data_IF_090322256609
#
_entry.id   IF_090322256609
#
_cell.length_a   1.000
_cell.length_b   1.000
_cell.length_c   1.000
_cell.angle_alpha   90.00
_cell.angle_beta   90.00
_cell.angle_gamma   90.00
#
_symmetry.space_group_name_H-M   'P 1'
#
loop_
_entity.id
_entity.type
_entity.pdbx_description
1 polymer ?
#
# COMPACT_ATOMS: atom_id res chain seq x y z
N UNK A 1 33.04 24.57 -12.03
CA UNK A 1 31.86 23.33 -11.85
C UNK A 1 30.64 23.61 -11.58
N UNK A 2 29.89 23.40 -12.41
CA UNK A 2 28.30 23.67 -12.29
C UNK A 2 27.74 22.40 -12.16
N UNK A 3 27.56 22.28 -10.54
CA UNK A 3 26.86 21.26 -9.77
C UNK A 3 24.74 21.47 -10.51
N UNK A 4 25.12 20.63 -11.52
CA UNK A 4 23.84 20.24 -12.55
C UNK A 4 23.03 19.61 -11.04
N UNK A 5 21.94 20.37 -10.77
CA UNK A 5 20.87 20.22 -10.37
C UNK A 5 20.01 18.89 -10.63
N UNK A 6 20.12 17.87 -10.45
CA UNK A 6 19.23 16.40 -10.32
C UNK A 6 18.12 16.59 -11.16
N UNK A 7 17.75 17.16 -12.22
CA UNK A 7 16.38 17.33 -12.15
C UNK A 7 15.46 15.84 -12.25
N UNK A 8 14.52 15.93 -10.73
CA UNK A 8 13.51 15.27 -10.75
C UNK A 8 12.44 14.89 -11.66
N UNK A 9 12.09 13.95 -12.37
CA UNK A 9 11.49 13.86 -13.64
C UNK A 9 10.24 13.71 -12.91
N UNK A 10 8.92 14.17 -13.19
CA UNK A 10 7.70 13.76 -12.73
C UNK A 10 6.70 13.30 -13.55
N UNK A 11 6.49 12.22 -13.96
CA UNK A 11 5.42 11.84 -14.65
C UNK A 11 4.01 11.31 -14.26
N UNK A 12 2.94 11.80 -14.53
CA UNK A 12 1.58 11.79 -14.42
C UNK A 12 1.07 11.36 -15.51
N UNK A 13 0.14 9.98 -14.87
CA UNK A 13 -0.53 9.20 -15.61
C UNK A 13 -1.73 9.73 -15.58
N UNK A 14 -2.20 9.89 -14.04
CA UNK A 14 -3.75 9.93 -13.93
C UNK A 14 -4.27 11.40 -14.63
N UNK A 15 -5.20 11.13 -15.21
CA UNK A 15 -6.34 12.17 -15.67
C UNK A 15 -6.65 13.46 -14.78
N UNK A 16 -6.89 14.73 -14.98
CA UNK A 16 -7.60 15.75 -14.67
C UNK A 16 -9.20 15.19 -13.90
N UNK A 17 -8.98 14.74 -12.49
CA UNK A 17 -10.27 14.44 -12.14
C UNK A 17 -10.63 12.72 -11.99
N UNK A 18 -9.57 12.40 -12.55
CA UNK A 18 -9.13 10.89 -12.27
C UNK A 18 -9.92 10.59 -10.98
N UNK A 19 -9.03 10.91 -9.66
CA UNK A 19 -9.22 10.66 -8.78
C UNK A 19 -10.71 10.79 -7.65
N UNK A 20 -11.05 12.14 -8.45
CA UNK A 20 -12.88 12.16 -8.49
C UNK A 20 -13.29 11.72 -9.07
N UNK A 21 -13.63 10.92 -10.18
CA UNK A 21 -14.34 9.86 -10.77
C UNK A 21 -14.24 8.77 -10.48
N UNK A 22 -13.02 8.20 -9.92
CA UNK A 22 -13.10 6.95 -8.85
C UNK A 22 -13.35 7.36 -7.98
N UNK A 23 -13.32 7.97 -7.15
CA UNK A 23 -14.02 8.37 -5.71
C UNK A 23 -15.32 8.05 -5.34
N UNK A 24 -15.85 9.02 -6.36
CA UNK A 24 -17.61 9.04 -6.81
C UNK A 24 -18.33 8.16 -7.16
N UNK A 25 -17.86 6.96 -7.84
CA UNK A 25 -18.01 5.46 -8.40
C UNK A 25 -17.96 4.66 -7.13
N UNK A 26 -16.91 4.55 -6.23
CA UNK A 26 -16.42 3.87 -5.22
C UNK A 26 -17.35 3.96 -4.09
N UNK A 27 -18.17 5.36 -4.21
CA UNK A 27 -19.03 5.93 -2.67
C UNK A 27 -19.96 5.52 -3.49
N UNK A 28 -21.04 5.77 -5.12
CA UNK A 28 -22.20 5.62 -4.93
C UNK A 28 -22.09 3.63 -5.42
N UNK A 29 -21.24 2.93 -5.45
CA UNK A 29 -21.06 1.60 -5.44
C UNK A 29 -21.40 1.36 -4.13
N UNK A 30 -20.37 1.31 -3.41
CA UNK A 30 -20.08 0.68 -2.34
C UNK A 30 -21.23 0.77 -0.91
N UNK A 31 -21.10 2.31 -1.03
CA UNK A 31 -22.57 2.97 -0.21
C UNK A 31 -24.12 2.14 -0.29
N UNK A 32 -24.20 2.05 -1.59
CA UNK A 32 -25.76 1.75 -2.13
C UNK A 32 -25.32 0.06 -2.01
N UNK A 33 -24.45 -0.51 -1.44
CA UNK A 33 -24.70 -2.47 -1.74
C UNK A 33 -25.21 -2.54 -0.57
N UNK A 34 -25.87 -4.16 -0.50
CA UNK A 34 -26.18 -4.75 0.74
C UNK A 34 -25.58 -4.47 1.48
N UNK A 35 -23.90 -5.39 1.26
CA UNK A 35 -23.20 -4.91 2.43
C UNK A 35 -22.50 -3.57 2.22
N UNK A 36 -22.01 -2.61 3.39
CA UNK A 36 -21.74 -1.17 2.40
C UNK A 36 -20.22 -1.39 2.41
N UNK A 37 -19.63 -1.05 1.81
CA UNK A 37 -17.92 -1.08 1.60
C UNK A 37 -17.43 0.58 1.50
N UNK A 38 -16.18 0.96 1.66
CA UNK A 38 -15.18 1.89 1.06
C UNK A 38 -14.00 1.20 0.48
N UNK A 39 -13.36 1.56 -0.69
CA UNK A 39 -12.08 1.09 -1.24
C UNK A 39 -10.95 1.36 0.09
N UNK A 40 -10.22 1.10 0.67
CA UNK A 40 -9.04 1.83 1.83
C UNK A 40 -8.01 2.82 1.08
N UNK A 41 -7.69 2.86 -0.52
CA UNK A 41 -7.17 3.74 -1.00
C UNK A 41 -7.59 5.27 -0.48
N UNK A 42 -9.25 5.73 -0.16
CA UNK A 42 -9.60 6.87 -0.05
C UNK A 42 -8.99 7.23 1.47
N UNK A 43 -8.07 6.42 2.74
CA UNK A 43 -8.00 6.61 3.76
C UNK A 43 -6.56 7.42 3.58
N UNK A 44 -6.09 7.59 2.39
CA UNK A 44 -4.50 8.17 2.68
C UNK A 44 -4.57 9.89 1.85
N UNK A 45 -5.97 10.50 1.99
CA UNK A 45 -4.99 12.19 2.21
C UNK A 45 -4.24 11.98 3.01
N UNK A 46 -4.08 13.41 3.22
CA UNK A 46 -2.57 14.39 4.00
C UNK A 46 -2.64 13.76 5.57
N UNK A 47 -3.91 13.82 6.14
CA UNK A 47 -4.45 13.90 7.64
C UNK A 47 -3.68 12.07 7.50
N UNK A 48 -4.74 11.25 6.54
CA UNK A 48 -4.60 9.51 6.78
C UNK A 48 -3.30 9.33 6.64
N UNK A 49 -2.45 9.81 5.83
CA UNK A 49 -1.26 9.28 6.04
C UNK A 49 -0.37 9.89 7.08
N UNK A 50 -0.37 10.84 7.34
CA UNK A 50 0.17 11.23 8.84
C UNK A 50 -0.56 10.39 10.23
N UNK A 51 -1.75 9.98 9.85
CA UNK A 51 -2.29 9.03 10.84
C UNK A 51 -1.49 7.35 10.68
N UNK A 52 -1.42 7.34 9.41
CA UNK A 52 -0.37 5.83 8.91
C UNK A 52 0.71 6.07 9.34
N UNK A 53 1.54 7.12 9.45
CA UNK A 53 3.18 7.36 9.92
C UNK A 53 2.62 7.08 11.27
N UNK A 54 2.00 7.62 12.26
CA UNK A 54 1.88 7.36 13.57
C UNK A 54 1.40 5.83 14.01
N UNK A 55 0.54 5.10 13.08
CA UNK A 55 0.22 3.56 13.34
C UNK A 55 1.78 2.66 13.45
N UNK A 56 2.17 3.28 11.97
CA UNK A 56 3.85 2.54 11.68
C UNK A 56 4.73 2.26 13.21
N UNK A 57 4.52 3.03 13.98
CA UNK A 57 5.20 3.31 15.35
C UNK A 57 4.50 2.59 16.57
N UNK A 58 3.14 2.60 16.44
CA UNK A 58 2.16 2.01 17.33
C UNK A 58 3.29 0.97 18.28
N UNK A 59 3.43 0.06 19.46
CA UNK A 59 3.44 -0.87 19.89
C UNK A 59 2.73 -1.93 19.45
N UNK A 60 1.91 -2.24 19.23
CA UNK A 60 1.02 -3.11 18.52
C UNK A 60 1.14 -3.31 17.22
N UNK A 61 1.73 -2.25 16.55
CA UNK A 61 1.39 -2.54 14.90
C UNK A 61 2.70 -2.95 14.94
N UNK A 62 2.75 -4.02 14.39
CA UNK A 62 4.43 -4.82 14.19
C UNK A 62 4.95 -5.11 13.23
N UNK A 63 3.68 -4.75 11.61
CA UNK A 63 4.51 -5.06 10.00
C UNK A 63 5.81 -4.07 10.30
N UNK A 64 5.59 -3.13 10.44
CA UNK A 64 6.79 -2.11 9.44
C UNK A 64 7.82 -1.98 10.35
N UNK A 65 7.77 -2.95 11.60
CA UNK A 65 9.26 -3.28 12.42
C UNK A 65 9.89 -4.78 12.12
N UNK A 66 9.08 -5.48 11.88
CA UNK A 66 8.73 -6.81 11.52
C UNK A 66 9.94 -6.85 9.79
N UNK A 67 9.68 -5.94 8.60
CA UNK A 67 9.45 -5.61 7.82
C UNK A 67 11.19 -5.05 7.84
N UNK A 68 11.29 -4.02 8.48
CA UNK A 68 12.46 -3.68 8.59
C UNK A 68 13.69 -4.21 9.22
N UNK A 69 13.35 -5.04 10.24
CA UNK A 69 13.99 -6.40 10.72
C UNK A 69 15.02 -7.00 9.35
N UNK A 70 14.03 -7.18 8.90
CA UNK A 70 14.40 -8.29 7.53
C UNK A 70 15.55 -7.60 6.23
N UNK A 71 14.81 -5.98 6.21
CA UNK A 71 15.09 -5.37 5.11
C UNK A 71 16.64 -5.38 5.45
N UNK A 72 16.81 -5.27 6.85
CA UNK A 72 18.17 -4.69 7.57
C UNK A 72 19.13 -5.76 7.66
N UNK A 73 18.71 -6.89 7.52
CA UNK A 73 19.65 -8.34 7.56
C UNK A 73 19.75 -8.86 6.48
N UNK A 74 19.06 -8.34 5.17
CA UNK A 74 19.18 -8.96 3.66
C UNK A 74 18.90 -8.11 3.05
N UNK A 75 19.20 -6.60 3.40
CA UNK A 75 19.41 -5.60 1.88
C UNK A 75 20.01 -6.27 1.03
N UNK A 76 21.83 -6.09 1.17
CA UNK A 76 22.76 -6.71 0.21
C UNK A 76 22.70 -8.36 -0.49
N UNK A 77 22.23 -9.03 0.18
CA UNK A 77 21.56 -10.24 -0.28
C UNK A 77 20.33 -10.07 -1.38
N UNK A 78 19.41 -9.22 -1.13
CA UNK A 78 18.52 -9.09 -2.07
C UNK A 78 18.84 -8.42 -3.50
N UNK A 79 19.63 -7.29 -3.39
CA UNK A 79 20.55 -6.33 -3.90
C UNK A 79 21.30 -7.76 -5.16
N UNK A 80 21.93 -7.83 -4.37
CA UNK A 80 22.95 -8.74 -5.44
C UNK A 80 22.08 -10.01 -5.82
N UNK A 81 21.38 -10.48 -5.80
CA UNK A 81 20.35 -11.80 -5.85
C UNK A 81 19.47 -11.16 -7.60
N UNK A 82 18.66 -9.95 -6.69
CA UNK A 82 18.09 -9.50 -8.10
C UNK A 82 18.94 -8.86 -9.10
N UNK A 83 19.99 -8.50 -9.08
CA UNK A 83 21.21 -8.05 -10.28
C UNK A 83 20.57 -6.76 -10.31
N UNK A 84 19.52 -6.19 -10.06
CA UNK A 84 18.57 -4.77 -10.79
C UNK A 84 19.25 -3.66 -10.22
N UNK A 85 19.50 -2.90 -11.80
CA UNK A 85 20.09 -1.25 -11.75
C UNK A 85 19.24 -0.34 -11.12
N UNK A 86 17.57 -0.51 -11.25
CA UNK A 86 16.80 0.55 -11.33
C UNK A 86 15.71 -0.10 -10.01
N UNK A 87 15.19 0.28 -8.76
CA UNK A 87 14.16 0.02 -8.21
C UNK A 87 13.17 1.03 -8.27
N UNK A 88 11.87 0.12 -8.67
CA UNK A 88 10.58 0.57 -8.68
C UNK A 88 9.66 0.76 -7.50
N UNK A 89 9.25 1.32 -6.48
CA UNK A 89 8.45 0.76 -5.75
C UNK A 89 6.95 1.49 -5.50
N UNK A 90 6.50 0.46 -5.57
CA UNK A 90 4.91 0.77 -5.30
C UNK A 90 4.38 1.45 -4.33
N UNK A 91 3.67 2.31 -3.95
CA UNK A 91 3.30 2.84 -3.19
C UNK A 91 4.40 3.39 -2.17
N UNK A 92 5.26 3.76 -2.06
CA UNK A 92 6.64 4.55 -1.84
C UNK A 92 6.49 5.45 -0.50
N UNK A 93 5.59 5.72 0.01
CA UNK A 93 5.40 6.41 1.40
C UNK A 93 6.85 7.34 1.78
N UNK A 94 6.81 7.10 3.04
CA UNK A 94 8.16 7.48 4.00
C UNK A 94 9.49 7.36 3.59
N UNK A 95 9.36 6.25 2.87
CA UNK A 95 10.99 6.15 2.42
C UNK A 95 11.88 5.62 3.33
N UNK A 96 11.67 4.78 4.75
CA UNK A 96 12.83 4.35 5.44
C UNK A 96 13.03 3.15 4.79
N UNK A 97 12.02 2.24 4.20
CA UNK A 97 12.58 0.58 3.81
C UNK A 97 13.16 1.03 2.54
N UNK A 98 12.55 1.91 1.57
CA UNK A 98 13.15 2.22 0.42
C UNK A 98 14.71 2.91 0.61
N UNK A 99 15.42 3.38 1.72
CA UNK A 99 16.39 3.77 1.82
C UNK A 99 17.49 2.27 1.80
N UNK A 100 17.11 1.51 2.41
CA UNK A 100 17.92 0.22 3.00
C UNK A 100 18.15 -0.09 1.49
N UNK A 101 16.85 -0.38 1.17
CA UNK A 101 17.68 -1.07 -0.89
C UNK A 101 18.01 -0.19 -1.42
N UNK A 102 18.05 0.86 -1.77
CA UNK A 102 19.06 1.73 -2.56
C UNK A 102 20.12 1.65 -1.85
N UNK A 103 20.22 2.05 -0.49
CA UNK A 103 22.10 1.80 -0.05
C UNK A 103 22.47 0.41 -0.27
N UNK A 104 21.69 -0.68 0.00
CA UNK A 104 22.37 -1.87 -0.70
C UNK A 104 22.52 -1.91 -2.14
N UNK A 105 21.71 -1.98 -3.37
CA UNK A 105 22.01 -1.56 -4.66
C UNK A 105 22.83 -0.89 -5.10
N UNK A 106 23.32 0.67 -4.42
CA UNK A 106 24.47 1.27 -4.39
C UNK A 106 25.70 0.84 -3.95
N UNK A 107 25.98 -0.20 -2.65
CA UNK A 107 27.00 -0.77 -2.13
C UNK A 107 27.32 -1.33 -3.37
N UNK A 108 26.30 -2.94 -4.09
CA UNK A 108 26.74 -3.26 -5.04
C UNK A 108 26.97 -2.77 -6.35
N UNK A 109 27.15 -0.99 -6.49
CA UNK A 109 27.48 -0.67 -7.56
C UNK A 109 27.03 -0.81 -8.72
N UNK A 110 24.99 -1.40 -8.64
CA UNK A 110 24.20 -1.51 -9.50
C UNK A 110 23.38 -0.01 -9.91
N UNK A 111 23.03 0.55 -8.73
CA UNK A 111 22.28 1.40 -8.18
C UNK A 111 22.08 2.43 -9.41
N UNK A 112 21.00 2.53 -10.53
CA UNK A 112 21.21 3.67 -11.92
C UNK A 112 19.92 4.69 -11.50
N UNK A 113 18.86 4.07 -11.22
CA UNK A 113 17.46 4.34 -11.18
C UNK A 113 16.77 4.47 -10.01
N UNK A 114 15.97 4.95 -9.48
CA UNK A 114 14.91 5.40 -9.32
C UNK A 114 13.46 5.69 -9.04
N UNK A 115 12.29 4.46 -8.93
CA UNK A 115 11.15 5.13 -9.78
C UNK A 115 10.34 4.81 -8.68
N UNK A 116 9.79 5.86 -7.83
CA UNK A 116 8.70 6.05 -6.87
C UNK A 116 7.55 6.28 -7.64
N UNK A 117 6.51 5.19 -7.32
CA UNK A 117 5.14 5.42 -7.99
C UNK A 117 4.14 5.25 -6.59
N UNK A 118 2.94 6.49 -6.87
CA UNK A 118 1.85 6.62 -5.69
C UNK A 118 0.94 7.35 -6.73
N UNK A 119 -0.49 7.82 -6.18
CA UNK A 119 -1.53 8.70 -6.22
C UNK A 119 -1.22 9.78 -6.31
N UNK A 120 -0.44 10.06 -4.67
CA UNK A 120 -0.49 11.29 -4.14
C UNK A 120 0.86 12.41 -4.61
N UNK A 121 0.76 13.40 -5.44
CA UNK A 121 1.36 14.14 -6.15
C UNK A 121 2.20 15.13 -5.07
N UNK A 122 1.91 15.08 -3.73
CA UNK A 122 3.23 15.93 -3.44
C UNK A 122 3.67 15.22 -2.46
N UNK A 123 3.30 13.93 -1.82
CA UNK A 123 4.38 13.18 -0.88
C UNK A 123 5.39 12.31 -1.87
N UNK A 124 4.70 12.15 -3.33
CA UNK A 124 5.84 11.34 -4.11
C UNK A 124 6.99 12.74 -4.64
N UNK A 125 6.57 13.85 -4.82
CA UNK A 125 7.20 14.99 -4.87
C UNK A 125 8.64 15.44 -3.95
N UNK A 126 7.74 15.15 -2.91
CA UNK A 126 8.73 15.34 -1.52
C UNK A 126 9.53 14.38 -1.44
N UNK A 127 9.59 13.03 -1.28
CA UNK A 127 10.09 11.80 -1.54
C UNK A 127 11.06 11.97 -2.46
N UNK A 128 11.05 12.19 -4.03
CA UNK A 128 11.61 12.23 -5.11
C UNK A 128 12.70 13.31 -5.09
N UNK A 129 12.62 14.51 -4.46
CA UNK A 129 13.72 15.23 -4.19
C UNK A 129 14.68 15.03 -2.79
N UNK A 130 13.91 14.40 -2.19
CA UNK A 130 14.89 13.97 -0.80
C UNK A 130 15.66 12.83 -1.50
N UNK A 131 15.06 11.77 -1.55
CA UNK A 131 16.31 11.07 -2.47
C UNK A 131 16.99 11.15 -3.37
N UNK A 132 16.78 12.34 -4.68
CA UNK A 132 17.29 12.54 -5.54
C UNK A 132 18.80 13.83 -4.97
N UNK A 133 18.40 14.15 -3.73
CA UNK A 133 19.19 14.97 -2.89
C UNK A 133 20.55 14.03 -2.03
N UNK A 134 19.93 12.68 -1.65
CA UNK A 134 20.49 11.36 -1.25
C UNK A 134 22.16 10.95 -2.08
N UNK A 135 21.54 10.74 -3.25
CA UNK A 135 22.24 9.59 -4.17
C UNK A 135 22.48 10.59 -5.33
N UNK A 136 23.29 11.51 -5.60
CA UNK A 136 23.78 12.39 -6.21
C UNK A 136 24.21 11.79 -7.58
N UNK A 137 23.96 10.50 -8.38
CA UNK A 137 24.35 9.81 -9.70
C UNK A 137 23.24 8.88 -9.60
N UNK A 138 21.74 8.92 -9.19
CA UNK A 138 20.53 8.12 -9.29
C UNK A 138 20.21 9.04 -10.30
N UNK A 139 19.51 8.35 -11.23
CA UNK A 139 18.20 8.69 -12.14
C UNK A 139 16.88 8.82 -10.98
N UNK A 140 16.41 9.69 -10.76
CA UNK A 140 14.62 9.34 -10.04
C UNK A 140 13.79 10.41 -10.43
N UNK A 141 13.21 9.03 -10.96
CA UNK A 141 11.58 9.20 -12.16
C UNK A 141 10.19 8.93 -11.54
N UNK A 142 9.70 10.24 -10.59
CA UNK A 142 8.68 9.93 -9.67
C UNK A 142 7.47 9.85 -10.78
N UNK A 143 6.68 8.59 -10.81
CA UNK A 143 5.30 8.37 -11.61
C UNK A 143 4.04 8.81 -10.41
N UNK A 144 3.43 9.64 -11.22
CA UNK A 144 1.99 9.70 -10.69
C UNK A 144 0.66 8.64 -11.05
N UNK A 145 0.53 7.62 -10.44
CA UNK A 145 -0.18 6.76 -11.40
C UNK A 145 -1.06 5.69 -9.87
N UNK A 146 -1.74 5.33 -10.51
CA UNK A 146 -2.97 4.22 -10.06
C UNK A 146 -2.35 2.88 -10.10
N UNK A 147 -1.31 2.07 -9.19
CA UNK A 147 -0.92 0.75 -9.24
C UNK A 147 -1.58 -0.53 -9.48
N UNK A 148 -3.12 -0.57 -9.32
CA UNK A 148 -4.38 -1.30 -9.63
C UNK A 148 -4.65 -1.06 -11.14
N UNK A 149 -4.43 0.05 -12.10
CA UNK A 149 -4.69 0.36 -13.39
C UNK A 149 -3.94 0.73 -14.26
N UNK A 150 -2.45 1.20 -14.02
CA UNK A 150 -1.55 1.76 -14.51
C UNK A 150 -0.20 1.12 -14.46
N UNK A 151 0.14 0.10 -14.20
CA UNK A 151 1.32 -0.90 -14.38
C UNK A 151 1.99 -0.61 -15.76
N UNK A 152 0.77 -0.97 -16.58
CA UNK A 152 1.89 -0.94 -17.77
C UNK A 152 2.43 0.28 -18.21
N UNK A 153 1.79 1.25 -17.77
CA UNK A 153 2.51 2.54 -18.35
C UNK A 153 3.70 3.09 -17.26
N UNK A 154 4.06 2.73 -16.50
CA UNK A 154 5.52 2.39 -15.97
C UNK A 154 6.88 2.25 -16.75
N UNK A 155 7.74 3.66 -16.49
CA UNK A 155 8.78 3.30 -17.06
C UNK A 155 9.71 1.86 -17.08
N UNK A 156 10.30 1.27 -17.99
CA UNK A 156 10.61 0.32 -18.28
C UNK A 156 12.21 0.33 -18.89
N UNK A 157 13.16 1.02 -18.12
CA UNK A 157 14.15 1.04 -18.46
C UNK A 157 15.27 0.28 -17.63
N UNK A 158 16.29 -0.14 -17.96
CA UNK A 158 17.53 -0.56 -17.05
C UNK A 158 16.74 -2.41 -16.65
N UNK A 159 17.69 -2.97 -15.40
CA UNK A 159 17.38 -4.43 -14.95
C UNK A 159 16.47 -4.19 -13.66
N UNK A 160 15.09 -4.20 -13.68
CA UNK A 160 14.47 -3.30 -12.59
C UNK A 160 13.77 -4.70 -11.46
N UNK A 161 14.20 -4.26 -10.03
CA UNK A 161 13.51 -4.57 -8.83
C UNK A 161 12.09 -3.94 -8.84
N UNK A 162 10.97 -4.38 -8.70
CA UNK A 162 9.42 -3.77 -8.59
C UNK A 162 9.67 -4.41 -7.22
N UNK A 163 9.76 -3.47 -6.36
CA UNK A 163 9.18 -3.13 -4.61
C UNK A 163 7.97 -3.09 -4.48
N UNK A 164 7.28 -4.04 -3.45
CA UNK A 164 5.94 -3.63 -2.83
C UNK A 164 5.62 -4.37 -1.86
N UNK A 165 5.62 -3.52 -0.79
CA UNK A 165 6.10 -3.59 0.57
C UNK A 165 5.03 -3.20 1.34
N UNK A 166 5.07 -3.35 2.98
CA UNK A 166 4.44 -2.71 3.62
C UNK A 166 3.19 -3.92 4.02
N UNK A 167 3.08 -4.87 3.14
CA UNK A 167 1.92 -5.89 3.68
C UNK A 167 0.42 -5.53 2.49
N UNK A 168 1.22 -4.58 1.85
CA UNK A 168 -0.37 -3.61 0.84
C UNK A 168 -0.82 -4.63 0.05
N UNK A 169 -0.01 -5.81 -0.04
CA UNK A 169 -0.40 -6.47 -1.51
C UNK A 169 -1.85 -7.60 -0.68
N UNK A 170 -1.78 -7.62 0.48
CA UNK A 170 -3.05 -7.91 1.72
C UNK A 170 -4.09 -7.02 1.70
N UNK A 171 -4.19 -6.35 0.57
CA UNK A 171 -5.46 -5.27 1.17
C UNK A 171 -6.52 -5.52 -0.21
N UNK A 172 -5.61 -6.24 -1.12
CA UNK A 172 -6.33 -6.60 -2.11
C UNK A 172 -7.17 -7.94 -1.88
N UNK A 173 -8.44 -8.71 -2.52
CA UNK A 173 -8.94 -10.13 -2.45
C UNK A 173 -7.96 -10.87 -3.01
N UNK A 174 -8.92 -12.42 -3.12
CA UNK A 174 -7.60 -13.12 -3.51
C UNK A 174 -7.61 -12.98 -5.24
N UNK A 175 -8.97 -12.67 -6.11
CA UNK A 175 -9.25 -12.55 -7.47
C UNK A 175 -8.47 -11.07 -7.70
N UNK A 176 -8.69 -9.97 -7.08
CA UNK A 176 -8.10 -8.31 -7.47
C UNK A 176 -6.70 -8.77 -6.92
N UNK A 177 -5.62 -9.52 -6.35
CA UNK A 177 -4.43 -9.67 -6.17
C UNK A 177 -3.90 -10.70 -6.96
N UNK A 178 -4.58 -11.49 -7.38
CA UNK A 178 -4.18 -12.52 -8.55
C UNK A 178 -4.11 -11.92 -10.26
N UNK A 179 -5.31 -10.90 -9.94
CA UNK A 179 -4.74 -9.85 -11.32
C UNK A 179 -4.28 -8.64 -11.13
N UNK A 180 -3.53 -8.62 -9.95
CA UNK A 180 -2.72 -7.47 -10.21
C UNK A 180 -1.15 -8.29 -9.99
N UNK A 181 -0.98 -9.56 -9.97
CA UNK A 181 0.39 -10.00 -9.61
C UNK A 181 0.02 -10.70 -11.31
N UNK A 182 -0.10 -11.01 -11.65
CA UNK A 182 -0.87 -11.44 -13.20
C UNK A 182 -0.28 -10.01 -13.99
N UNK A 183 -0.60 -8.95 -13.77
CA UNK A 183 -0.75 -7.90 -14.90
C UNK A 183 0.51 -7.22 -14.26
N UNK A 184 1.22 -7.10 -13.00
CA UNK A 184 2.13 -6.70 -12.84
C UNK A 184 3.59 -7.60 -13.70
N UNK A 185 3.38 -9.30 -13.56
CA UNK A 185 4.69 -9.78 -14.15
C UNK A 185 4.19 -9.79 -15.64
N UNK A 186 3.44 -9.33 -16.51
CA UNK A 186 3.38 -8.89 -18.22
C UNK A 186 4.22 -7.90 -18.11
N UNK A 187 4.66 -7.25 -17.21
CA UNK A 187 4.99 -5.61 -17.21
C UNK A 187 6.65 -6.02 -17.21
N UNK A 188 6.56 -7.18 -16.54
CA UNK A 188 8.30 -7.26 -16.50
C UNK A 188 8.86 -8.02 -17.72
N UNK A 189 10.39 -7.43 -17.82
CA UNK A 189 10.97 -8.87 -18.75
C UNK A 189 11.84 -9.53 -18.19
N UNK A 190 12.74 -10.60 -18.70
CA UNK A 190 13.33 -11.77 -18.27
C UNK A 190 14.33 -11.12 -17.63
N UNK A 191 14.80 -11.58 -16.59
CA UNK A 191 16.04 -10.70 -15.25
C UNK A 191 15.22 -9.33 -14.50
N UNK A 192 14.22 -9.15 -15.03
CA UNK A 192 13.51 -8.37 -13.76
C UNK A 192 13.25 -9.35 -12.34
N UNK A 193 12.74 -8.41 -11.44
CA UNK A 193 12.29 -9.28 -10.20
C UNK A 193 11.18 -8.69 -9.61
N UNK A 194 10.39 -9.49 -8.99
CA UNK A 194 9.49 -8.67 -7.87
C UNK A 194 10.26 -8.95 -6.09
N UNK A 195 10.21 -7.93 -5.36
CA UNK A 195 10.41 -8.06 -3.85
C UNK A 195 9.28 -7.39 -3.33
N UNK A 196 8.55 -8.66 -2.75
CA UNK A 196 6.71 -8.55 -2.19
C UNK A 196 6.81 -8.44 -0.64
N UNK A 197 6.35 -7.79 -0.01
CA UNK A 197 6.40 -7.59 1.44
C UNK A 197 4.84 -8.29 1.82
N UNK A 198 4.76 -9.46 2.50
CA UNK A 198 3.78 -10.08 3.24
C UNK A 198 3.71 -10.43 4.41
N UNK A 199 2.50 -9.73 4.81
CA UNK A 199 2.21 -10.28 6.90
C UNK A 199 1.86 -11.62 6.72
N UNK A 200 1.93 -12.63 7.38
CA UNK A 200 1.81 -13.58 7.83
C UNK A 200 0.74 -14.25 8.96
N UNK A 201 0.54 -15.82 8.31
CA UNK A 201 -0.79 -15.52 9.67
C UNK A 201 -0.09 -16.04 10.69
N UNK A 202 -0.58 -15.64 11.97
CA UNK A 202 0.00 -16.09 13.46
C UNK A 202 -1.11 -15.76 14.67
N UNK A 203 -0.61 -15.24 15.62
CA UNK A 203 -1.89 -15.62 16.91
C UNK A 203 -3.13 -13.79 16.52
N UNK A 204 -4.19 -14.47 16.65
CA UNK A 204 -5.12 -13.72 15.92
C UNK A 204 -5.41 -12.68 17.33
N UNK A 205 -5.20 -12.83 18.13
CA UNK A 205 -5.26 -11.63 19.06
C UNK A 205 -4.00 -10.88 18.80
N UNK A 206 -2.67 -11.04 18.72
CA UNK A 206 -1.84 -9.91 18.28
C UNK A 206 -2.45 -9.22 16.60
N UNK A 207 -3.03 -10.39 15.94
CA UNK A 207 -3.52 -9.65 14.40
C UNK A 207 -4.58 -8.32 14.75
N UNK A 208 -5.49 -8.66 15.59
CA UNK A 208 -6.77 -7.97 16.20
C UNK A 208 -5.90 -6.49 16.62
N UNK A 209 -5.53 -6.81 17.82
CA UNK A 209 -4.43 -5.50 18.62
C UNK A 209 -3.91 -4.37 17.46
N UNK A 210 -2.95 -4.90 16.75
CA UNK A 210 -2.53 -4.49 15.82
C UNK A 210 -3.16 -3.40 15.06
N UNK A 211 -4.75 -3.60 14.60
CA UNK A 211 -5.51 -2.93 13.93
C UNK A 211 -6.78 -2.05 14.60
N UNK A 212 -6.66 -2.37 16.21
CA UNK A 212 -7.45 -1.88 17.41
C UNK A 212 -6.40 -1.67 18.33
N UNK A 213 -5.36 -0.34 17.92
CA UNK A 213 -4.64 0.20 18.82
C UNK A 213 -5.11 0.81 20.20
N UNK A 214 -4.69 0.73 21.50
CA UNK A 214 -5.40 0.91 22.72
C UNK A 214 -5.31 2.48 22.73
N UNK A 215 -4.19 3.51 22.00
CA UNK A 215 -4.52 4.79 21.78
C UNK A 215 -5.74 5.33 21.00
N UNK A 216 -6.17 4.89 20.28
CA UNK A 216 -7.03 5.03 19.29
C UNK A 216 -6.87 5.34 17.81
N UNK A 217 -5.61 5.03 17.57
CA UNK A 217 -4.90 5.84 16.42
C UNK A 217 -5.73 5.19 15.20
N UNK A 218 -5.78 4.06 15.15
CA UNK A 218 -6.58 3.22 14.18
C UNK A 218 -7.80 3.46 13.72
N UNK A 219 -8.58 3.70 15.12
CA UNK A 219 -9.85 3.95 14.70
C UNK A 219 -9.78 5.83 14.20
N UNK A 220 -9.30 6.58 14.82
CA UNK A 220 -9.05 7.97 13.90
C UNK A 220 -8.66 7.52 12.44
N UNK A 221 -7.49 6.58 11.89
CA UNK A 221 -7.74 6.30 10.80
C UNK A 221 -9.12 5.90 9.75
N UNK A 222 -9.44 4.84 10.70
CA UNK A 222 -10.59 4.10 9.71
C UNK A 222 -11.59 5.57 9.78
N UNK A 223 -12.09 6.20 10.38
CA UNK A 223 -12.98 7.28 10.29
C UNK A 223 -12.56 8.69 9.64
N UNK A 224 -11.29 8.57 9.22
CA UNK A 224 -10.95 9.47 8.05
C UNK A 224 -11.48 9.70 6.56
N UNK A 225 -11.75 8.16 6.30
CA UNK A 225 -12.09 8.26 5.21
C UNK A 225 -13.93 8.77 5.36
N UNK A 226 -14.66 9.19 5.56
CA UNK A 226 -15.86 9.77 6.36
C UNK A 226 -15.30 11.45 6.47
N UNK A 227 -13.92 11.81 6.54
CA UNK A 227 -13.87 13.06 6.53
C UNK A 227 -13.66 13.22 5.15
N UNK A 228 -13.13 12.64 4.70
CA UNK A 228 -12.71 12.63 3.17
C UNK A 228 -14.01 12.76 2.38
N UNK A 229 -15.01 11.59 2.60
CA UNK A 229 -16.24 12.07 1.57
C UNK A 229 -16.62 13.39 2.59
N UNK A 230 -16.49 13.97 3.47
CA UNK A 230 -17.82 15.08 3.51
C UNK A 230 -17.04 16.45 2.76
N UNK A 231 -15.39 16.47 2.95
CA UNK A 231 -14.67 17.36 2.36
C UNK A 231 -14.61 17.45 0.97
N UNK A 232 -14.71 16.00 0.30
CA UNK A 232 -14.47 15.86 -1.41
C UNK A 232 -16.29 15.92 -2.31
N UNK A 233 -16.83 15.47 -1.46
CA UNK A 233 -17.97 15.14 -2.12
C UNK A 233 -19.11 15.92 -1.47
N UNK A 234 -18.97 16.92 -0.34
CA UNK A 234 -20.34 17.49 0.41
C UNK A 234 -21.14 16.73 1.09
N UNK A 235 -20.58 15.69 1.92
CA UNK A 235 -21.09 14.56 2.52
C UNK A 235 -21.05 15.30 4.10
N UNK A 236 -22.38 14.33 4.82
CA UNK A 236 -22.46 15.19 5.91
C UNK A 236 -22.37 14.20 6.94
N UNK A 237 -21.46 12.92 6.75
CA UNK A 237 -20.91 12.09 7.98
C UNK A 237 -20.76 12.52 9.82
N UNK A 238 -21.43 12.58 10.54
CA UNK A 238 -20.71 12.28 11.76
C UNK A 238 -19.95 11.48 12.06
N UNK A 239 -18.18 11.08 12.11
CA UNK A 239 -17.74 10.44 12.07
C UNK A 239 -17.49 9.48 13.27
N UNK A 240 -18.01 10.55 14.58
CA UNK A 240 -18.11 9.90 15.86
C UNK A 240 -19.29 8.93 15.99
N UNK A 241 -19.61 8.94 15.08
CA UNK A 241 -21.36 8.40 14.94
C UNK A 241 -21.01 6.70 14.61
N UNK A 242 -19.86 6.37 14.04
CA UNK A 242 -19.41 5.62 13.53
C UNK A 242 -17.90 4.65 14.86
N UNK A 243 -18.73 3.65 15.20
CA UNK A 243 -17.66 3.09 16.05
C UNK A 243 -16.47 2.27 15.26
N UNK A 244 -15.23 2.09 15.60
CA UNK A 244 -14.19 1.30 15.11
C UNK A 244 -14.71 -0.09 15.31
N UNK A 245 -14.27 -0.69 14.15
CA UNK A 245 -14.07 -2.20 14.56
C UNK A 245 -13.35 -3.24 13.82
N UNK A 246 -12.40 -3.72 14.33
CA UNK A 246 -11.38 -4.75 13.86
C UNK A 246 -11.68 -6.25 13.95
N UNK A 247 -11.51 -6.69 13.38
CA UNK A 247 -11.58 -8.37 13.61
C UNK A 247 -10.96 -9.26 12.38
N UNK A 248 -10.55 -10.39 12.89
CA UNK A 248 -9.54 -11.79 12.17
C UNK A 248 -10.84 -12.40 11.70
N UNK A 249 -10.88 -12.40 10.20
CA UNK A 249 -12.23 -13.72 9.84
C UNK A 249 -10.90 -14.67 9.49
N UNK A 250 -11.37 -15.72 10.35
CA UNK A 250 -10.74 -17.17 10.30
C UNK A 250 -10.90 -18.02 8.89
N UNK A 251 -11.81 -17.70 8.41
CA UNK A 251 -12.16 -18.78 7.18
C UNK A 251 -11.33 -17.91 6.20
N UNK A 252 -11.18 -16.61 6.05
CA UNK A 252 -10.82 -15.78 4.99
C UNK A 252 -8.43 -15.46 5.13
N UNK A 253 -8.43 -15.56 6.36
CA UNK A 253 -7.19 -15.36 6.63
C UNK A 253 -7.28 -13.99 6.62
N UNK A 254 -7.83 -13.11 7.22
CA UNK A 254 -7.51 -11.48 6.79
C UNK A 254 -8.11 -10.62 8.17
N UNK A 255 -7.41 -9.75 8.56
CA UNK A 255 -8.47 -8.28 8.79
C UNK A 255 -9.11 -7.66 8.54
N UNK A 256 -10.38 -7.56 8.76
CA UNK A 256 -10.97 -6.49 8.51
C UNK A 256 -10.95 -5.12 8.77
N UNK A 257 -11.20 -4.01 8.78
CA UNK A 257 -11.57 -3.01 9.43
C UNK A 257 -12.84 -2.58 8.94
N UNK A 258 -13.93 -2.06 9.84
CA UNK A 258 -14.75 -1.95 9.78
C UNK A 258 -15.49 -0.54 10.64
N UNK A 259 -16.30 0.22 10.06
CA UNK A 259 -16.82 1.19 10.49
C UNK A 259 -18.35 1.02 11.02
N UNK A 260 -18.76 0.74 12.44
CA UNK A 260 -20.23 0.43 12.98
C UNK A 260 -21.07 1.63 12.95
N UNK A 261 -22.59 1.91 12.79
CA UNK A 261 -22.93 2.73 13.11
C UNK A 261 -23.68 2.97 14.51
N UNK A 262 -23.71 3.76 15.60
CA UNK A 262 -23.71 3.55 16.66
C UNK A 262 -25.50 4.39 16.77
N UNK A 263 -26.06 4.51 15.89
CA UNK A 263 -27.47 4.93 16.01
C UNK A 263 -28.00 4.19 14.51
N UNK A 264 -29.19 5.04 14.52
CA UNK A 264 -29.76 5.26 13.16
C UNK A 264 -29.73 6.38 12.52
N UNK A 265 -29.37 6.70 11.52
CA UNK A 265 -28.91 7.90 10.31
C UNK A 265 -29.58 7.57 9.29
N UNK A 266 -29.17 8.94 8.37
CA UNK A 266 -29.17 9.17 7.16
C UNK A 266 -27.97 10.15 6.75
N UNK A 267 -27.54 9.54 6.32
CA UNK A 267 -26.03 10.78 5.54
C UNK A 267 -26.33 10.86 4.05
N UNK A 268 -26.26 12.45 3.68
CA UNK A 268 -26.41 12.69 2.29
C UNK A 268 -25.10 13.21 1.42
N UNK A 269 -24.97 12.94 0.38
CA UNK A 269 -24.05 13.13 -0.21
C UNK A 269 -23.96 14.08 -1.09
N UNK A 270 -24.16 15.15 -0.84
CA UNK A 270 -24.31 16.34 -1.73
C UNK A 270 -24.35 16.02 -3.07
N UNK A 271 -22.90 15.96 -3.65
CA UNK A 271 -22.44 15.90 -5.07
C UNK A 271 -22.77 14.76 -5.84
N UNK A 272 -23.08 14.03 -5.15
CA UNK A 272 -23.74 12.61 -5.76
C UNK A 272 -25.18 12.23 -5.71
N UNK A 273 -25.86 13.40 -5.13
CA UNK A 273 -27.75 13.65 -4.90
C UNK A 273 -27.77 12.35 -4.40
N UNK A 274 -27.15 11.73 -3.37
CA UNK A 274 -27.42 10.79 -2.55
C UNK A 274 -27.26 10.55 -1.19
N UNK A 275 -28.27 9.88 -1.05
CA UNK A 275 -28.80 9.57 0.33
C UNK A 275 -28.74 8.17 1.28
N UNK A 276 -28.18 7.87 2.22
CA UNK A 276 -27.54 6.78 2.62
C UNK A 276 -28.28 6.15 3.94
N UNK A 277 -29.25 5.48 3.92
CA UNK A 277 -29.47 5.24 5.59
C UNK A 277 -28.55 3.83 6.14
N UNK A 278 -28.37 4.57 7.23
CA UNK A 278 -27.80 3.76 8.16
C UNK A 278 -28.29 3.29 9.56
N UNK A 279 -28.82 2.12 10.02
CA UNK A 279 -29.41 1.56 10.87
C UNK A 279 -28.18 1.45 12.42
N UNK A 280 -28.60 1.54 13.58
CA UNK A 280 -27.94 1.25 14.34
C UNK A 280 -27.09 -0.21 14.62
N UNK A 281 -25.86 -0.10 14.68
CA UNK A 281 -25.23 -1.60 14.32
C UNK A 281 -24.98 -2.36 13.41
N UNK A 282 -25.47 -0.94 11.88
CA UNK A 282 -24.50 -1.22 10.80
C UNK A 282 -23.38 -1.48 10.64
N UNK A 283 -23.05 -2.18 9.92
CA UNK A 283 -21.51 -2.02 9.19
C UNK A 283 -20.65 -1.46 8.11
N UNK A 284 -19.86 -0.78 7.52
CA UNK A 284 -18.80 -0.75 6.95
C UNK A 284 -17.73 -1.32 6.65
N UNK A 285 -17.66 -1.76 5.49
CA UNK A 285 -16.45 -2.54 5.79
C UNK A 285 -15.71 -1.44 4.86
N UNK A 286 -14.26 -1.08 5.64
CA UNK A 286 -13.32 -0.19 4.81
C UNK A 286 -11.91 -0.44 4.62
N UNK A 287 -11.35 -1.88 5.21
CA UNK A 287 -10.44 -2.18 4.46
C UNK A 287 -10.27 -3.47 4.74
N UNK A 288 -9.81 -4.71 3.87
CA UNK A 288 -9.16 -6.05 4.33
C UNK A 288 -8.02 -5.76 4.64
N UNK A 289 -7.10 -6.88 5.18
CA UNK A 289 -5.51 -7.30 4.85
C UNK A 289 -5.35 -8.18 5.42
N UNK A 290 -5.47 -9.14 4.10
CA UNK A 290 -4.99 -10.69 4.03
C UNK A 290 -3.72 -11.00 4.91
N UNK A 291 -3.63 -12.07 5.36
CA UNK A 291 -2.60 -12.59 6.12
C UNK A 291 -1.96 -14.13 5.33
N UNK A 292 -0.97 -14.32 5.06
CA UNK A 292 0.02 -15.00 4.41
C UNK A 292 0.32 -16.52 4.74
N UNK A 293 0.25 -17.36 4.51
CA UNK A 293 0.33 -18.53 4.53
C UNK A 293 1.66 -18.75 3.66
N UNK A 294 2.99 -19.32 4.13
CA UNK A 294 4.12 -19.56 3.02
C UNK A 294 3.98 -20.17 1.87
N UNK A 295 3.11 -21.31 1.75
CA UNK A 295 2.78 -22.09 1.11
C UNK A 295 2.03 -21.25 -0.07
N UNK A 296 0.63 -20.54 0.46
CA UNK A 296 -0.01 -20.09 -0.21
C UNK A 296 0.26 -19.03 -1.06
N UNK A 297 1.28 -18.47 -0.33
CA UNK A 297 1.88 -17.05 -1.02
C UNK A 297 2.99 -17.78 -2.12
N UNK A 298 3.65 -18.41 -2.34
CA UNK A 298 4.31 -19.45 -3.36
C UNK A 298 3.89 -20.13 -4.35
N UNK A 299 1.79 -20.64 -3.71
CA UNK A 299 1.64 -20.86 -4.65
C UNK A 299 0.98 -19.81 -5.82
N UNK A 300 0.32 -18.59 -5.31
CA UNK A 300 -0.07 -17.78 -5.78
C UNK A 300 0.79 -16.77 -6.78
N UNK A 301 1.99 -16.60 -6.27
CA UNK A 301 3.01 -16.25 -6.85
C UNK A 301 3.52 -16.91 -8.34
N UNK A 302 3.76 -18.20 -7.94
CA UNK A 302 3.87 -19.43 -9.19
C UNK A 302 2.71 -19.47 -9.79
N UNK A 303 1.38 -19.39 -10.09
CA UNK A 303 0.10 -18.97 -10.48
C UNK A 303 0.58 -17.57 -11.54
N UNK A 304 0.93 -16.55 -11.12
CA UNK A 304 0.99 -15.52 -12.02
C UNK A 304 1.93 -15.65 -12.40
N UNK A 305 2.71 -16.34 -12.45
CA UNK A 305 4.13 -16.74 -13.59
C UNK A 305 5.58 -16.30 -12.99
N UNK A 306 5.83 -15.82 -11.66
CA UNK A 306 6.81 -16.16 -10.89
C UNK A 306 7.07 -17.08 -10.27
N UNK A 307 8.76 -16.94 -10.37
CA UNK A 307 9.43 -17.69 -9.08
C UNK A 307 10.22 -17.33 -8.39
N UNK A 308 9.82 -17.68 -7.12
CA UNK A 308 10.38 -17.09 -5.79
C UNK A 308 12.00 -17.59 -5.82
N UNK A 309 12.95 -16.76 -5.71
CA UNK A 309 14.19 -16.39 -5.51
C UNK A 309 14.80 -17.03 -4.19
N UNK A 310 13.79 -16.38 -3.24
CA UNK A 310 14.36 -16.10 -1.95
C UNK A 310 12.92 -15.83 -1.33
N UNK A 311 12.92 -16.84 0.15
CA UNK A 311 11.82 -16.28 1.10
C UNK A 311 12.66 -15.66 2.44
N UNK A 312 12.36 -14.48 3.09
CA UNK A 312 12.65 -14.70 4.19
C UNK A 312 11.90 -13.97 5.30
N UNK A 313 12.17 -14.35 6.60
CA UNK A 313 11.25 -13.91 7.31
C UNK A 313 12.20 -13.27 8.54
N UNK A 314 11.43 -12.33 9.38
CA UNK A 314 11.90 -12.02 10.57
C UNK A 314 12.50 -13.02 11.64
N UNK A 315 12.83 -13.45 12.80
CA UNK A 315 13.22 -13.82 13.35
C UNK A 315 12.11 -15.03 14.19
N UNK A 316 11.13 -14.39 14.06
CA UNK A 316 9.91 -14.68 15.04
C UNK A 316 8.75 -15.34 14.07
N UNK A 317 8.83 -15.29 12.56
CA UNK A 317 8.39 -15.09 11.53
C UNK A 317 6.94 -14.93 11.43
N UNK A 318 6.63 -13.56 11.74
CA UNK A 318 6.01 -12.60 11.64
C UNK A 318 5.09 -12.05 10.10
N UNK A 319 6.40 -11.76 9.79
CA UNK A 319 6.48 -11.00 8.21
C UNK A 319 7.58 -11.73 7.52
N UNK A 320 7.26 -11.81 6.00
CA UNK A 320 7.82 -12.07 4.97
C UNK A 320 8.40 -11.48 4.17
N UNK A 321 9.85 -11.11 3.51
CA UNK A 321 9.66 -10.35 1.80
C UNK A 321 10.16 -11.55 1.06
N UNK A 322 9.55 -11.44 0.05
CA UNK A 322 9.74 -12.97 -1.04
C UNK A 322 10.47 -11.95 -2.25
N UNK A 323 11.75 -12.46 -2.57
CA UNK A 323 12.01 -12.18 -3.85
C UNK A 323 11.52 -13.07 -4.89
N UNK A 324 11.11 -12.77 -5.81
CA UNK A 324 10.60 -13.42 -6.87
C UNK A 324 10.83 -13.04 -8.50
N UNK A 325 11.81 -13.95 -9.61
CA UNK A 325 11.83 -13.46 -10.28
C UNK A 325 11.25 -13.86 -11.88
N UNK A 326 11.17 -13.10 -13.12
CA UNK A 326 10.57 -13.69 -14.00
C UNK A 326 10.23 -15.18 -14.45
#
# INVERSE_FOLDING_TARGET
MTVTRQAVELIDHLDRGYLRQSLEHDVRTGLTAAAKWLPPKWFYDAAGSELFSRITRLPEYYPTRRELVVLRGHADEIARLSGADTLVELGSGTSEKTVLLLDAMERAGALRAYTPVDVDAVTLGDAARRLAARYPGVTVRAVRADFERHLALLPRAGRRMVAFLGGTVGNLDPAAREVFLTGLRATLAPGDTLLLGADLVKDTGRLVRAYDDAAGVTAAFNRNVLRVLNRELGADFDPEAFAHVALYDVRNDWIEMRLRATRDMRVRIGDLGLSVPFTAGEETRTEISAKFRPDGLRRELSRAGFTVIRFLTDPDGDFALVLAGT
#
